data_IF_907677155337
#
_entry.id   IF_907677155337
#
_cell.length_a   1.000
_cell.length_b   1.000
_cell.length_c   1.000
_cell.angle_alpha   90.00
_cell.angle_beta   90.00
_cell.angle_gamma   90.00
#
_symmetry.space_group_name_H-M   'P 1'
#
loop_
_entity.id
_entity.type
_entity.pdbx_description
1 polymer ?
#
# COMPACT_ATOMS: atom_id res chain seq x y z
N UNK A 1 -6.03 16.22 0.22
CA UNK A 1 -6.78 15.06 -0.21
C UNK A 1 -5.65 13.81 -0.22
N UNK A 2 -5.70 12.62 0.28
CA UNK A 2 -4.80 11.39 0.48
C UNK A 2 -5.02 11.08 -0.57
N UNK A 3 -4.33 10.36 -1.03
CA UNK A 3 -3.70 9.73 -2.59
C UNK A 3 -3.21 8.51 -1.94
N UNK A 4 -4.10 7.36 -1.22
CA UNK A 4 -3.40 6.38 -0.25
C UNK A 4 -3.21 5.06 -1.51
N UNK A 5 -2.28 5.15 -1.76
CA UNK A 5 -1.74 3.90 -2.59
C UNK A 5 -1.45 2.77 -1.65
N UNK A 6 -1.92 1.85 -2.36
CA UNK A 6 -1.85 0.52 -1.42
C UNK A 6 0.01 -0.16 -1.28
N UNK A 7 0.33 -0.88 -0.64
CA UNK A 7 1.66 -0.66 -0.44
C UNK A 7 1.71 -2.40 -0.20
N UNK A 8 2.46 -2.94 -0.32
CA UNK A 8 2.29 -4.48 -0.61
C UNK A 8 3.51 -5.14 0.61
N UNK A 9 2.99 -5.84 1.32
CA UNK A 9 4.13 -6.00 2.37
C UNK A 9 4.48 -7.17 1.91
N UNK A 10 6.20 -6.52 2.29
CA UNK A 10 7.32 -7.30 1.43
C UNK A 10 8.70 -8.17 2.84
N UNK A 11 8.05 -7.32 3.64
CA UNK A 11 8.86 -8.13 4.80
C UNK A 11 8.21 -7.37 6.54
N UNK A 12 8.72 -8.69 7.41
CA UNK A 12 7.55 -7.72 8.46
C UNK A 12 8.75 -8.60 9.62
N UNK A 13 8.97 -7.60 10.98
CA UNK A 13 9.73 -7.01 11.92
C UNK A 13 9.18 -6.79 12.81
N UNK A 14 8.52 -7.62 13.83
CA UNK A 14 7.41 -7.11 15.22
C UNK A 14 6.01 -6.75 14.21
N UNK A 15 6.18 -5.75 14.86
CA UNK A 15 5.00 -4.70 14.47
C UNK A 15 5.39 -3.39 13.53
N UNK A 16 6.89 -4.03 12.76
CA UNK A 16 7.15 -2.98 11.61
C UNK A 16 7.19 -3.62 10.66
N UNK A 17 7.29 -3.31 9.17
CA UNK A 17 7.04 -3.75 8.40
C UNK A 17 7.33 -3.12 7.20
N UNK A 18 7.88 -3.62 5.94
CA UNK A 18 8.32 -2.67 5.03
C UNK A 18 7.37 -2.80 3.67
N UNK A 19 6.65 -1.88 3.16
CA UNK A 19 5.79 -2.20 2.08
C UNK A 19 6.42 -1.49 0.98
N UNK A 20 6.16 -2.41 -0.28
CA UNK A 20 6.57 -1.46 -1.42
C UNK A 20 5.41 -1.34 -2.33
N UNK A 21 5.93 -0.07 -3.50
CA UNK A 21 4.58 0.48 -4.64
C UNK A 21 5.33 0.93 -5.36
N UNK A 22 5.23 0.51 -6.85
CA UNK A 22 5.62 1.32 -7.91
C UNK A 22 7.35 1.54 -8.06
N UNK A 23 7.76 0.63 -7.29
CA UNK A 23 9.25 0.27 -7.01
C UNK A 23 10.11 0.79 -5.97
N UNK A 24 9.37 1.58 -5.01
CA UNK A 24 9.38 2.41 -4.41
C UNK A 24 8.98 1.77 -2.99
N UNK A 25 10.42 1.31 -2.07
CA UNK A 25 10.06 1.34 -0.39
C UNK A 25 9.61 2.15 0.40
N UNK A 26 8.80 1.34 1.39
CA UNK A 26 8.51 2.10 2.59
C UNK A 26 8.62 1.44 4.20
N UNK A 27 8.89 1.88 5.18
CA UNK A 27 8.98 1.37 6.14
C UNK A 27 7.47 1.84 7.25
N UNK A 28 6.89 0.56 7.74
CA UNK A 28 5.40 1.26 8.64
C UNK A 28 5.15 0.54 9.44
N UNK A 29 3.93 1.01 10.35
CA UNK A 29 4.07 0.52 11.45
C UNK A 29 2.88 -0.63 10.81
N UNK A 30 2.96 -2.03 11.91
CA UNK A 30 1.25 -2.61 11.86
C UNK A 30 0.85 -3.17 12.41
N UNK A 31 0.88 -2.02 13.80
CA UNK A 31 0.02 -1.77 15.33
C UNK A 31 -1.54 -2.46 14.51
N UNK A 32 -2.13 -1.78 13.61
CA UNK A 32 -3.86 -1.77 13.31
C UNK A 32 -4.04 -3.29 12.79
N UNK A 33 -3.18 -4.06 12.08
CA UNK A 33 -3.13 -4.40 11.37
C UNK A 33 -3.07 -6.28 12.00
N UNK A 34 -4.07 -6.88 12.32
CA UNK A 34 -4.09 -8.16 13.03
C UNK A 34 -3.52 -9.36 11.60
N UNK A 35 -2.55 -10.47 12.45
CA UNK A 35 -2.20 -11.22 11.42
C UNK A 35 -1.33 -10.85 10.41
N UNK A 36 -0.92 -9.88 10.22
CA UNK A 36 -0.23 -9.01 8.82
C UNK A 36 0.46 -10.34 8.26
N UNK A 37 0.81 -10.49 7.02
CA UNK A 37 1.35 -11.43 6.28
C UNK A 37 2.39 -10.76 5.20
N UNK A 38 3.24 -10.98 5.05
CA UNK A 38 4.06 -10.84 3.74
C UNK A 38 3.02 -11.18 2.34
N UNK A 39 3.18 -10.49 1.25
CA UNK A 39 2.02 -10.05 0.07
C UNK A 39 0.83 -9.78 0.08
N UNK A 40 0.34 -9.14 1.46
CA UNK A 40 -0.58 -8.50 1.68
C UNK A 40 -0.31 -7.06 1.53
N UNK A 41 -1.69 -6.83 1.09
CA UNK A 41 -1.91 -5.10 0.48
C UNK A 41 -2.54 -4.25 1.95
N UNK A 42 -2.17 -3.08 2.16
CA UNK A 42 -2.40 -2.13 3.39
C UNK A 42 -1.96 -1.08 2.77
N UNK A 43 -3.15 -0.20 3.48
CA UNK A 43 -3.41 1.13 3.40
C UNK A 43 -2.62 1.88 4.00
N UNK A 44 -1.49 2.70 4.19
CA UNK A 44 -0.40 3.29 4.77
C UNK A 44 -1.15 5.08 4.96
N UNK A 45 -1.03 5.54 6.22
CA UNK A 45 -1.24 6.83 6.40
C UNK A 45 -0.12 7.61 7.42
N UNK A 46 0.62 8.37 7.64
CA UNK A 46 1.30 8.94 8.78
C UNK A 46 2.33 7.71 8.85
N UNK A 47 2.60 7.03 8.42
CA UNK A 47 3.50 5.54 8.62
C UNK A 47 2.91 4.20 9.08
N UNK A 48 1.58 4.71 9.66
CA UNK A 48 0.96 3.37 10.40
C UNK A 48 0.17 2.34 9.07
N UNK A 49 0.41 1.18 9.26
CA UNK A 49 -1.23 0.48 8.04
C UNK A 49 -2.41 0.81 8.73
N UNK A 50 -3.41 1.31 8.19
CA UNK A 50 -4.48 1.53 8.91
C UNK A 50 -5.70 0.81 8.61
N UNK A 51 -5.61 -0.36 7.44
CA UNK A 51 -6.16 -0.81 6.69
C UNK A 51 -5.73 -1.85 5.73
N UNK A 52 -6.05 -3.16 5.70
CA UNK A 52 -6.15 -4.26 4.76
C UNK A 52 -6.84 -4.03 3.92
N UNK A 53 -6.15 -4.64 2.44
CA UNK A 53 -6.96 -4.84 1.16
C UNK A 53 -7.15 -6.19 0.74
N UNK A 54 -8.26 -6.50 0.27
CA UNK A 54 -8.24 -7.74 -0.52
C UNK A 54 -7.48 -7.75 -1.71
N UNK A 55 -6.88 -8.73 -2.09
CA UNK A 55 -5.62 -8.27 -3.39
C UNK A 55 -6.45 -8.08 -4.76
N UNK A 56 -7.73 -8.52 -4.97
CA UNK A 56 -8.08 -7.73 -6.08
C UNK A 56 -8.23 -6.13 -6.17
N UNK A 57 -8.97 -6.10 -5.26
CA UNK A 57 -9.38 -4.51 -4.41
C UNK A 57 -7.98 -3.72 -4.71
N UNK A 58 -6.54 -4.08 -3.94
CA UNK A 58 -5.29 -3.06 -4.40
C UNK A 58 -4.94 -3.41 -5.74
N UNK A 59 -5.01 -4.51 -6.52
CA UNK A 59 -4.85 -4.62 -7.76
C UNK A 59 -5.39 -3.34 -8.79
N UNK A 60 -6.73 -3.25 -8.07
CA UNK A 60 -7.49 -2.53 -9.10
C UNK A 60 -7.41 -0.76 -8.76
N UNK A 61 -7.22 -0.52 -7.43
CA UNK A 61 -6.68 0.63 -7.31
C UNK A 61 -5.15 0.84 -8.07
N UNK A 62 -4.65 0.63 -8.15
CA UNK A 62 -2.99 0.35 -8.43
C UNK A 62 -3.11 0.90 -10.04
N UNK A 63 -4.14 0.40 -10.61
CA UNK A 63 -4.58 0.35 -11.88
C UNK A 63 -5.26 1.37 -12.21
N UNK A 64 -5.85 2.03 -11.72
CA UNK A 64 -6.93 3.40 -11.54
C UNK A 64 -5.96 4.09 -11.22
N UNK A 65 -4.53 4.21 -10.16
CA UNK A 65 -3.69 5.29 -9.97
C UNK A 65 -3.01 5.40 -11.48
N UNK A 66 -2.46 4.28 -12.29
CA UNK A 66 -1.52 4.94 -13.22
C UNK A 66 -2.56 5.31 -14.27
N UNK A 67 -3.62 4.80 -14.14
CA UNK A 67 -4.66 5.61 -15.39
C UNK A 67 -4.88 6.88 -14.93
N UNK A 68 -5.17 7.26 -14.21
CA UNK A 68 -5.04 8.32 -13.56
C UNK A 68 -3.90 9.18 -13.82
N UNK A 69 -2.44 9.03 -13.57
CA UNK A 69 -1.16 9.50 -13.81
C UNK A 69 -1.20 9.72 -15.49
N UNK A 70 -1.27 9.13 -16.37
CA UNK A 70 -1.69 9.27 -17.86
C UNK A 70 -1.97 9.83 -17.91
N UNK A 71 -3.48 10.04 -17.85
CA UNK A 71 -4.31 10.92 -18.23
C UNK A 71 -3.77 12.56 -17.85
N UNK A 72 -3.48 12.84 -16.38
CA UNK A 72 -2.73 13.59 -16.29
C UNK A 72 -1.38 14.05 -17.51
N UNK A 73 -0.60 13.31 -17.39
CA UNK A 73 0.86 13.75 -18.50
C UNK A 73 0.16 13.41 -19.72
N UNK A 74 -1.26 13.43 -20.23
CA UNK A 74 -1.40 13.88 -21.58
C UNK A 74 -1.68 15.15 -21.87
N UNK A 75 -2.43 15.70 -20.59
CA UNK A 75 -2.92 16.94 -20.80
C UNK A 75 -2.02 18.26 -20.80
#
# INVERSE_FOLDING_TARGET
>A
MCLAIPLKIIEINGREAVGEAMGMTRKMRIDFIENAQIGEYVIVHAGFAIERLPLQQALDDLTSWEEMKDAVTHL
#
